data_IF_595545391685
#
_entry.id   IF_595545391685
#
_cell.length_a   1.000
_cell.length_b   1.000
_cell.length_c   1.000
_cell.angle_alpha   90.00
_cell.angle_beta   90.00
_cell.angle_gamma   90.00
#
_symmetry.space_group_name_H-M   'P 1'
#
loop_
_entity.id
_entity.type
_entity.pdbx_description
1 polymer ?
#
# COMPACT_ATOMS: atom_id res chain seq x y z
N UNK A 1 19.50 25.04 -3.36
CA UNK A 1 18.98 23.82 -3.14
C UNK A 1 18.36 23.40 -4.67
N UNK A 2 19.19 22.88 -5.58
CA UNK A 2 18.64 22.74 -7.23
C UNK A 2 17.16 21.44 -7.24
N UNK A 3 16.65 21.95 -7.90
CA UNK A 3 15.18 21.64 -8.28
C UNK A 3 15.28 20.56 -8.97
N UNK A 4 16.41 19.93 -9.83
CA UNK A 4 16.74 18.35 -9.91
C UNK A 4 16.40 17.58 -8.68
N UNK A 5 17.17 18.24 -7.34
CA UNK A 5 16.99 17.57 -6.27
C UNK A 5 15.55 17.29 -5.68
N UNK A 6 14.63 18.46 -5.72
CA UNK A 6 13.08 18.11 -5.24
C UNK A 6 12.23 17.33 -6.38
N UNK A 7 12.94 17.12 -7.56
CA UNK A 7 11.95 15.97 -8.38
C UNK A 7 12.69 14.52 -7.83
N UNK A 8 14.03 14.90 -8.16
CA UNK A 8 14.47 13.34 -7.14
C UNK A 8 13.47 13.17 -5.56
N UNK A 9 13.22 14.24 -5.13
CA UNK A 9 12.48 13.51 -3.95
C UNK A 9 10.82 13.22 -4.08
N UNK A 10 10.39 14.24 -4.72
CA UNK A 10 9.18 13.94 -5.77
C UNK A 10 9.13 12.30 -6.47
N UNK A 11 10.19 11.61 -7.04
CA UNK A 11 10.07 10.73 -7.38
C UNK A 11 11.61 10.00 -6.51
N UNK A 12 10.81 9.32 -5.71
CA UNK A 12 11.71 7.75 -5.53
C UNK A 12 10.93 7.25 -4.03
N UNK A 13 9.61 6.82 -4.42
CA UNK A 13 9.49 5.21 -3.75
C UNK A 13 8.72 4.59 -4.24
N UNK A 14 9.15 3.54 -5.07
CA UNK A 14 8.78 1.94 -5.65
C UNK A 14 7.08 2.06 -5.05
N UNK A 15 6.03 2.46 -5.25
CA UNK A 15 4.65 2.44 -4.51
C UNK A 15 3.65 1.62 -4.69
N UNK A 16 4.85 0.25 -4.77
CA UNK A 16 4.31 -0.80 -5.49
C UNK A 16 5.59 -1.94 -5.50
N UNK A 17 4.95 -3.21 -5.09
CA UNK A 17 5.84 -4.43 -5.24
C UNK A 17 5.12 -5.73 -5.68
N UNK A 18 5.83 -6.87 -6.05
CA UNK A 18 4.91 -7.78 -7.01
C UNK A 18 5.43 -8.74 -7.04
N UNK A 19 4.99 -10.46 -7.13
CA UNK A 19 5.15 -11.58 -7.02
C UNK A 19 4.62 -11.84 -5.21
N UNK A 20 4.47 -13.41 -5.56
CA UNK A 20 4.19 -13.72 -3.98
C UNK A 20 4.68 -13.77 -2.76
N UNK A 21 5.76 -13.51 -3.42
CA UNK A 21 7.17 -14.00 -2.09
C UNK A 21 7.29 -12.38 -1.42
N UNK A 22 7.62 -11.52 -2.01
CA UNK A 22 8.37 -9.99 -1.71
C UNK A 22 7.03 -9.57 -1.29
N UNK A 23 5.44 -9.59 -2.00
CA UNK A 23 4.13 -9.03 -1.11
C UNK A 23 4.42 -9.43 0.30
N UNK A 24 4.25 -10.88 0.73
CA UNK A 24 4.35 -11.60 2.17
C UNK A 24 5.44 -11.04 2.55
N UNK A 25 6.39 -10.61 2.19
CA UNK A 25 7.91 -10.54 3.13
C UNK A 25 6.62 -8.90 3.51
N UNK A 26 6.79 -7.90 2.87
CA UNK A 26 6.03 -6.82 2.89
C UNK A 26 5.27 -6.80 4.14
N UNK A 27 4.16 -7.84 3.42
CA UNK A 27 3.04 -7.56 4.56
C UNK A 27 3.46 -7.79 6.42
N UNK A 28 4.74 -8.78 6.26
CA UNK A 28 5.32 -9.11 7.56
C UNK A 28 6.23 -7.65 8.01
N UNK A 29 6.74 -7.16 7.73
CA UNK A 29 7.92 -6.63 7.57
C UNK A 29 6.79 -5.35 8.73
N UNK A 30 7.93 -3.80 8.53
CA UNK A 30 7.36 -2.75 9.78
C UNK A 30 6.55 -2.18 8.04
N UNK A 31 6.31 -1.33 6.98
CA UNK A 31 5.60 -1.21 6.48
C UNK A 31 4.90 -1.93 5.90
N UNK A 32 3.47 -2.08 6.18
CA UNK A 32 2.25 -2.43 5.61
C UNK A 32 2.03 -2.24 4.53
N UNK A 33 1.51 -3.38 3.17
CA UNK A 33 0.68 -2.68 1.81
C UNK A 33 -0.63 -1.88 2.50
N UNK A 34 -0.78 -1.30 1.87
CA UNK A 34 -1.92 0.15 2.07
C UNK A 34 -3.39 -1.21 1.36
N UNK A 35 -3.00 -1.99 0.06
CA UNK A 35 -4.03 -2.79 -0.17
C UNK A 35 -3.00 -3.86 -0.89
N UNK A 36 -4.10 -5.01 -1.48
CA UNK A 36 -2.58 -6.64 -2.26
C UNK A 36 -4.00 -6.25 -3.80
N UNK A 37 -3.93 -6.25 -4.58
CA UNK A 37 -4.36 -6.84 -5.96
C UNK A 37 -4.05 -7.86 -6.47
N UNK A 38 -4.67 -9.22 -6.35
CA UNK A 38 -4.56 -10.20 -7.07
C UNK A 38 -5.50 -10.54 -8.38
N UNK A 39 -4.68 -11.44 -9.31
CA UNK A 39 -5.41 -11.77 -10.03
C UNK A 39 -6.98 -12.57 -10.01
N UNK A 40 -7.53 -12.10 -10.82
CA UNK A 40 -9.17 -13.02 -10.70
C UNK A 40 -8.77 -14.72 -11.26
N UNK A 41 -9.15 -15.72 -10.32
CA UNK A 41 -9.56 -16.49 -10.70
C UNK A 41 -8.53 -17.13 -9.94
N UNK A 42 -7.11 -16.71 -9.30
CA UNK A 42 -5.54 -17.17 -9.12
C UNK A 42 -6.16 -18.28 -7.69
N UNK A 43 -5.92 -19.27 -7.49
CA UNK A 43 -6.23 -19.99 -6.55
C UNK A 43 -5.52 -21.53 -6.36
N UNK A 44 -4.18 -21.03 -6.37
CA UNK A 44 -2.68 -21.59 -5.66
C UNK A 44 -3.42 -21.89 -4.00
N UNK A 45 -2.19 -22.71 -3.48
CA UNK A 45 -2.45 -22.93 -2.25
C UNK A 45 -1.56 -21.89 -1.26
N UNK A 46 -0.56 -21.09 -2.04
CA UNK A 46 0.31 -20.07 -1.85
C UNK A 46 -0.15 -19.10 -1.48
N UNK A 47 -1.38 -18.85 -2.90
CA UNK A 47 -2.23 -17.48 -3.01
C UNK A 47 -3.11 -17.37 -2.19
N UNK A 48 -4.15 -18.96 -1.55
CA UNK A 48 -5.35 -18.63 -0.53
C UNK A 48 -4.39 -18.48 1.03
N UNK A 49 -3.28 -18.73 0.85
CA UNK A 49 -2.10 -17.81 2.51
C UNK A 49 -1.88 -16.60 1.94
N UNK A 50 -1.39 -16.44 1.31
CA UNK A 50 -1.55 -14.78 1.21
C UNK A 50 -2.53 -14.43 1.69
N UNK A 51 -3.92 -14.09 0.83
CA UNK A 51 -5.29 -13.83 0.90
C UNK A 51 -5.44 -13.85 2.99
N UNK A 52 -5.45 -15.40 3.19
CA UNK A 52 -5.47 -15.50 4.98
C UNK A 52 -4.26 -14.45 5.69
N UNK A 53 -3.15 -14.63 5.15
CA UNK A 53 -1.92 -13.96 5.46
C UNK A 53 -2.85 -11.91 5.57
N UNK A 54 -3.12 -11.48 4.63
CA UNK A 54 -3.78 -10.18 4.59
C UNK A 54 -4.70 -9.99 5.37
N UNK A 55 -5.63 -10.81 5.54
CA UNK A 55 -6.73 -10.85 6.61
C UNK A 55 -6.32 -10.58 7.91
N UNK A 56 -5.51 -11.45 8.33
CA UNK A 56 -4.64 -11.57 9.71
C UNK A 56 -3.92 -9.74 9.72
N UNK A 57 -3.76 -9.16 9.23
CA UNK A 57 -2.60 -7.83 8.87
C UNK A 57 -3.89 -6.58 8.63
N UNK A 58 -5.04 -7.06 8.75
CA UNK A 58 -6.32 -5.84 8.00
C UNK A 58 -5.57 -5.35 6.76
N UNK A 59 -5.21 -5.95 6.03
CA UNK A 59 -4.77 -5.78 4.66
C UNK A 59 -6.11 -5.57 3.71
N UNK A 60 -6.55 -5.11 2.60
CA UNK A 60 -7.40 -5.36 1.96
C UNK A 60 -7.01 -5.72 0.27
N UNK A 61 -7.62 -6.94 0.04
CA UNK A 61 -7.29 -7.57 -0.78
C UNK A 61 -8.32 -7.62 -1.92
N UNK A 62 -8.00 -7.13 -2.97
CA UNK A 62 -8.98 -6.67 -4.36
C UNK A 62 -8.57 -8.16 -5.37
N UNK A 63 -9.38 -8.26 -6.33
CA UNK A 63 -9.46 -9.66 -7.26
C UNK A 63 -9.39 -8.50 -8.52
N UNK A 64 -8.64 -8.29 -9.32
CA UNK A 64 -8.95 -7.72 -10.49
C UNK A 64 -8.19 -8.85 -12.00
N UNK A 65 -8.67 -7.75 -13.04
CA UNK A 65 -8.19 -8.69 -14.46
C UNK A 65 -6.50 -8.60 -14.41
N UNK A 66 -6.37 -9.65 -15.19
CA UNK A 66 -4.63 -9.55 -15.26
C UNK A 66 -3.96 -8.21 -16.09
N UNK A 67 -4.86 -7.78 -16.68
CA UNK A 67 -4.78 -6.71 -17.77
C UNK A 67 -4.17 -5.34 -16.57
N UNK A 68 -4.71 -5.29 -15.39
CA UNK A 68 -4.77 -4.33 -14.85
C UNK A 68 -3.21 -4.55 -14.07
N UNK A 69 -2.80 -5.75 -13.88
CA UNK A 69 -1.77 -5.78 -12.53
C UNK A 69 -0.40 -5.67 -14.03
N UNK A 70 -0.79 -6.36 -15.50
CA UNK A 70 0.28 -5.89 -16.43
C UNK A 70 0.83 -4.72 -16.62
N UNK A 71 -0.36 -3.31 -16.58
CA UNK A 71 -0.60 -2.34 -16.68
C UNK A 71 0.17 -1.35 -15.56
N UNK A 72 0.01 -2.02 -14.22
CA UNK A 72 1.05 -1.81 -12.98
C UNK A 72 2.17 -2.26 -12.46
N UNK A 73 2.77 -3.65 -13.52
CA UNK A 73 4.07 -3.63 -13.67
C UNK A 73 4.76 -3.55 -14.71
N UNK A 74 4.16 -3.03 -15.95
CA UNK A 74 5.03 -2.56 -16.99
C UNK A 74 4.96 -3.95 -17.59
N UNK A 75 4.18 -4.70 -17.67
CA UNK A 75 4.39 -6.45 -18.14
C UNK A 75 5.31 -7.24 -17.25
N UNK A 76 6.22 -6.63 -16.24
CA UNK A 76 6.98 -7.52 -15.61
C UNK A 76 6.44 -8.82 -14.75
N UNK A 77 7.06 -9.78 -14.35
CA UNK A 77 6.38 -11.28 -13.70
C UNK A 77 5.86 -10.82 -12.51
N UNK A 78 4.57 -10.42 -12.66
CA UNK A 78 4.28 -10.53 -11.02
C UNK A 78 3.37 -11.49 -10.40
N UNK A 79 3.86 -12.82 -10.72
CA UNK A 79 2.99 -14.13 -10.76
C UNK A 79 1.23 -14.04 -10.46
N UNK A 80 0.80 -13.06 -10.84
CA UNK A 80 -0.61 -12.26 -9.87
C UNK A 80 -1.18 -11.77 -9.19
N UNK A 81 -0.05 -11.02 -8.91
CA UNK A 81 -0.07 -10.71 -7.52
C UNK A 81 1.03 -9.42 -7.24
N UNK A 82 -0.27 -7.97 -7.05
CA UNK A 82 1.17 -6.72 -6.58
C UNK A 82 0.29 -6.14 -5.59
N UNK A 83 1.20 -5.46 -4.69
CA UNK A 83 1.04 -5.16 -3.71
C UNK A 83 1.16 -3.69 -3.83
N UNK A 84 0.47 -2.52 -2.90
CA UNK A 84 0.37 -0.73 -2.83
C UNK A 84 1.15 -0.37 -1.68
N UNK A 85 2.19 -0.19 -1.51
CA UNK A 85 2.81 0.31 -0.24
C UNK A 85 2.90 1.43 -0.07
N UNK A 86 2.19 1.61 1.52
CA UNK A 86 1.73 2.71 2.08
C UNK A 86 2.47 4.16 1.58
N UNK A 87 2.24 5.40 0.98
CA UNK A 87 2.62 6.53 0.95
C UNK A 87 2.78 7.05 2.23
N UNK A 88 1.96 6.99 3.43
CA UNK A 88 2.45 7.34 4.81
C UNK A 88 1.62 6.90 5.59
N UNK A 89 2.51 6.89 6.67
CA UNK A 89 2.22 6.44 7.92
C UNK A 89 0.76 6.27 8.70
N UNK A 90 -0.24 6.03 8.88
CA UNK A 90 -1.38 6.26 9.18
C UNK A 90 -0.89 6.48 10.38
N UNK A 91 -1.48 7.35 11.27
CA UNK A 91 -1.78 7.83 12.50
C UNK A 91 -2.92 7.43 13.46
N UNK A 92 -3.05 7.42 14.33
CA UNK A 92 -4.30 7.27 15.31
C UNK A 92 -5.23 8.61 15.37
N UNK A 93 -6.52 8.71 15.48
CA UNK A 93 -6.99 10.19 15.32
C UNK A 93 -6.38 10.73 16.78
N UNK A 94 -6.51 10.21 17.71
CA UNK A 94 -5.52 10.82 19.33
C UNK A 94 -4.77 11.40 18.91
N UNK A 95 -3.25 10.83 17.95
CA UNK A 95 -2.22 10.97 17.47
C UNK A 95 -2.59 12.08 16.75
N UNK A 96 -3.42 12.21 15.53
CA UNK A 96 -3.24 13.45 14.68
C UNK A 96 -3.98 14.01 15.81
N UNK A 97 -5.18 14.50 16.10
CA UNK A 97 -5.56 15.50 17.20
C UNK A 97 -4.52 16.11 18.06
N UNK A 98 -3.35 15.01 18.69
CA UNK A 98 -2.96 15.87 19.34
C UNK A 98 -1.57 16.49 18.86
N UNK A 99 -1.17 15.95 17.61
CA UNK A 99 -0.24 16.61 17.09
C UNK A 99 -0.89 18.13 15.98
N UNK A 100 -2.17 18.09 15.99
CA UNK A 100 -2.99 19.12 15.45
C UNK A 100 -3.10 20.76 17.23
N UNK A 101 -3.24 19.88 17.88
CA UNK A 101 -3.08 21.19 18.96
C UNK A 101 -1.48 21.55 19.19
N UNK A 102 -0.94 20.95 18.84
CA UNK A 102 0.49 21.58 18.52
C UNK A 102 1.35 22.78 17.88
N UNK A 103 0.10 22.97 16.84
CA UNK A 103 0.21 23.71 16.15
C UNK A 103 -0.08 24.97 15.95
N UNK A 104 0.37 26.34 15.87
CA UNK A 104 -0.14 27.38 16.31
C UNK A 104 -1.31 28.15 15.35
N UNK A 105 -2.67 28.34 16.47
CA UNK A 105 -3.17 28.79 15.75
C UNK A 105 -4.83 28.37 16.03
N UNK A 106 -6.29 27.96 15.47
CA UNK A 106 -7.16 27.39 15.74
C UNK A 106 -6.81 26.31 14.90
N UNK A 107 -6.56 24.40 15.35
CA UNK A 107 -6.61 23.55 14.58
C UNK A 107 -7.90 23.18 14.60
N UNK A 108 -8.26 22.39 13.15
CA UNK A 108 -9.55 21.74 12.69
C UNK A 108 -9.16 20.31 12.25
N UNK A 109 -10.08 19.46 12.12
CA UNK A 109 -10.31 18.23 11.98
C UNK A 109 -11.52 17.99 11.15
N UNK A 110 -11.13 17.46 9.87
CA UNK A 110 -12.33 17.41 8.66
C UNK A 110 -12.75 15.63 8.83
N UNK A 111 -14.12 15.81 9.30
CA UNK A 111 -14.43 14.19 9.30
C UNK A 111 -15.45 13.77 7.79
N UNK A 112 -14.76 12.91 6.79
CA UNK A 112 -15.64 12.58 5.34
C UNK A 112 -16.46 11.38 6.09
N UNK A 113 -17.97 11.29 6.14
CA UNK A 113 -18.30 10.12 5.89
C UNK A 113 -19.12 9.94 4.35
N UNK A 114 -18.75 8.94 3.90
CA UNK A 114 -19.36 8.60 2.47
C UNK A 114 -20.25 7.46 2.53
#
# INVERSE_FOLDING_TARGET
MSWKHLLKLLKMTEDRIYGIHPVREALMGAKKPEKILMRQGLESPVSLQLTELARQFDVPVQFVPQEKLNYLTANKNHQGVVAMLAQVDYVSLEEAVAAAGKKPGFPAVLLLDG
#
